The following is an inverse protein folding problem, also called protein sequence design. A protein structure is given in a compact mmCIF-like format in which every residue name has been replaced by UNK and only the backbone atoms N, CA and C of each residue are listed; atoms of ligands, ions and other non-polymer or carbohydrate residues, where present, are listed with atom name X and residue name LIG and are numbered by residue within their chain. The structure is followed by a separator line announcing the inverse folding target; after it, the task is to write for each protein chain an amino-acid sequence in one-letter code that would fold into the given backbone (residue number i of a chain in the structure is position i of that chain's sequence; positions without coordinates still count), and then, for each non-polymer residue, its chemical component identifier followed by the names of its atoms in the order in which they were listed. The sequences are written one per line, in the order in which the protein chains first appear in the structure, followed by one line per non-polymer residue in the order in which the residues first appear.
data_IF_949352205862
#
_entry.id   IF_949352205862
#
_cell.length_a   1.000
_cell.length_b   1.000
_cell.length_c   1.000
_cell.angle_alpha   90.00
_cell.angle_beta   90.00
_cell.angle_gamma   90.00
#
_symmetry.space_group_name_H-M   'P 1'
#
loop_
_entity.id
_entity.type
_entity.pdbx_description
1 polymer ?
#
# COMPACT_ATOMS: atom_id res chain seq x y z
N UNK A 1 16.03 7.82 -9.50
CA UNK A 1 17.54 7.45 -9.43
C UNK A 1 18.30 6.67 -7.90
N UNK A 2 18.28 7.73 -7.06
CA UNK A 2 19.22 7.32 -5.64
C UNK A 2 18.36 6.03 -5.18
N UNK A 3 16.76 5.70 -5.27
CA UNK A 3 16.45 4.58 -4.76
C UNK A 3 16.61 3.41 -5.07
N UNK A 4 16.55 3.46 -6.79
CA UNK A 4 17.14 2.26 -7.78
C UNK A 4 19.30 1.78 -7.74
N UNK A 5 19.94 3.30 -7.28
CA UNK A 5 21.15 2.93 -6.80
C UNK A 5 21.54 2.54 -5.78
N UNK A 6 20.68 2.57 -4.39
CA UNK A 6 20.38 1.88 -3.34
C UNK A 6 20.29 0.61 -3.51
N UNK A 7 19.02 0.22 -4.22
CA UNK A 7 19.11 -1.19 -4.23
C UNK A 7 19.75 -2.10 -5.05
N UNK A 8 20.41 -1.74 -6.21
CA UNK A 8 21.58 -2.43 -6.82
C UNK A 8 23.45 -2.10 -6.08
N UNK A 9 23.18 -1.12 -5.10
CA UNK A 9 24.02 -1.36 -3.92
C UNK A 9 23.94 -2.07 -3.09
N UNK A 10 22.87 -2.41 -2.08
CA UNK A 10 22.50 -3.97 -2.19
C UNK A 10 22.77 -4.98 -2.40
N UNK A 11 22.01 -5.05 -3.65
CA UNK A 11 22.75 -6.39 -4.28
C UNK A 11 24.15 -6.54 -4.40
N UNK A 12 24.70 -5.28 -5.10
CA UNK A 12 26.52 -5.51 -5.41
C UNK A 12 26.73 -6.13 -3.31
N UNK A 13 26.61 -5.36 -2.60
CA UNK A 13 27.12 -6.13 -1.15
C UNK A 13 27.17 -7.44 -0.91
N UNK A 14 25.35 -7.47 -1.08
CA UNK A 14 25.11 -8.99 -0.91
C UNK A 14 25.81 -10.35 -1.33
N UNK A 15 25.75 -9.74 -2.82
CA UNK A 15 27.07 -10.72 -3.49
C UNK A 15 28.35 -10.74 -3.34
N UNK A 16 28.96 -9.55 -2.55
CA UNK A 16 30.51 -9.17 -2.39
C UNK A 16 30.68 -10.36 -0.99
N UNK A 17 29.29 -10.46 -0.13
CA UNK A 17 29.55 -11.33 1.21
C UNK A 17 29.24 -12.42 1.06
N UNK A 18 28.64 -13.19 0.35
CA UNK A 18 27.99 -14.47 -0.25
C UNK A 18 29.00 -15.23 -1.27
N UNK A 19 29.45 -14.30 -2.14
CA UNK A 19 29.57 -15.23 -3.43
C UNK A 19 28.83 -15.47 -4.60
N UNK A 20 27.43 -15.62 -4.26
CA UNK A 20 26.60 -15.89 -5.13
C UNK A 20 25.39 -15.41 -5.14
N UNK A 21 24.78 -15.48 -6.36
CA UNK A 21 23.09 -14.70 -6.50
C UNK A 21 21.80 -15.90 -6.52
N UNK A 22 22.41 -17.22 -6.30
CA UNK A 22 21.12 -18.08 -5.54
C UNK A 22 20.95 -17.86 -4.65
N UNK A 23 19.34 -17.87 -3.98
CA UNK A 23 18.82 -17.02 -3.12
C UNK A 23 18.95 -18.46 -1.75
N UNK A 24 19.28 -19.87 -2.33
CA UNK A 24 19.25 -20.31 -1.59
C UNK A 24 20.68 -21.03 -1.09
N UNK A 25 22.35 -20.64 -1.68
CA UNK A 25 22.63 -20.19 -1.62
C UNK A 25 23.44 -19.47 -0.10
N UNK A 26 22.89 -17.95 -0.73
CA UNK A 26 22.88 -16.94 0.25
C UNK A 26 22.24 -16.96 1.28
N UNK A 27 21.57 -18.23 1.71
CA UNK A 27 20.42 -18.21 2.87
C UNK A 27 21.68 -19.02 3.58
N UNK A 28 22.19 -19.79 3.26
CA UNK A 28 23.10 -20.56 3.99
C UNK A 28 24.63 -20.09 4.20
N UNK A 29 25.08 -18.91 3.54
CA UNK A 29 26.05 -17.94 3.74
C UNK A 29 25.52 -17.37 5.23
N UNK A 30 24.47 -17.05 5.24
CA UNK A 30 24.02 -15.62 5.69
C UNK A 30 24.11 -15.87 7.19
N UNK A 31 24.55 -15.57 7.98
CA UNK A 31 24.71 -15.52 9.86
C UNK A 31 24.70 -14.61 10.07
N UNK A 32 23.73 -14.60 11.47
CA UNK A 32 23.47 -13.23 12.51
C UNK A 32 24.98 -12.17 12.95
N UNK A 33 25.87 -13.21 12.51
CA UNK A 33 27.40 -11.84 12.91
C UNK A 33 27.90 -11.62 11.45
N UNK A 34 27.27 -11.78 9.98
CA UNK A 34 27.94 -10.84 8.94
C UNK A 34 27.18 -9.45 9.09
N UNK A 35 27.78 -8.39 9.36
CA UNK A 35 27.25 -7.15 9.60
C UNK A 35 26.82 -6.58 8.17
N UNK A 36 28.09 -7.01 7.20
CA UNK A 36 27.96 -6.25 5.82
C UNK A 36 26.91 -7.26 5.23
N UNK A 37 26.38 -8.33 5.47
CA UNK A 37 25.27 -8.93 4.75
C UNK A 37 24.08 -8.00 5.27
N UNK A 38 24.13 -7.37 6.51
CA UNK A 38 22.96 -7.00 7.20
C UNK A 38 22.87 -5.66 6.78
N UNK A 39 23.57 -4.69 6.33
CA UNK A 39 23.67 -3.76 5.42
C UNK A 39 23.15 -3.85 4.39
N UNK A 40 23.65 -4.88 3.38
CA UNK A 40 23.21 -5.24 2.14
C UNK A 40 21.98 -5.46 2.19
N UNK A 41 21.34 -6.05 3.39
CA UNK A 41 20.06 -6.51 3.54
C UNK A 41 18.74 -5.00 3.61
N UNK A 42 19.41 -3.64 4.56
CA UNK A 42 18.93 -2.98 4.53
C UNK A 42 18.66 -1.58 3.42
N UNK A 43 19.61 -1.92 2.51
CA UNK A 43 19.87 -1.04 1.52
C UNK A 43 18.54 -2.11 0.13
N UNK A 44 18.78 -3.03 0.53
CA UNK A 44 17.92 -3.71 -0.84
C UNK A 44 16.54 -3.43 -0.41
N UNK A 45 16.21 -3.57 1.39
CA UNK A 45 14.75 -3.28 1.64
C UNK A 45 14.54 -1.37 1.39
N UNK A 46 15.66 -0.27 1.59
CA UNK A 46 15.22 1.14 1.13
C UNK A 46 14.54 1.11 0.09
N UNK A 47 15.25 0.16 -1.18
CA UNK A 47 15.00 0.63 -2.40
C UNK A 47 13.61 0.22 -2.56
N UNK A 48 13.20 -1.28 -1.76
CA UNK A 48 12.29 -2.06 -2.16
C UNK A 48 10.77 -1.41 -1.58
N UNK A 49 11.32 -0.85 -0.63
CA UNK A 49 9.99 0.12 0.55
C UNK A 49 9.92 1.46 -0.29
N UNK A 50 10.82 2.30 -1.54
CA UNK A 50 11.06 2.95 -2.07
C UNK A 50 9.84 3.19 -3.62
N UNK A 51 10.04 1.64 -4.08
CA UNK A 51 9.21 0.54 -5.08
C UNK A 51 7.54 0.79 -4.53
N UNK A 52 7.18 0.18 -3.63
CA UNK A 52 6.51 0.33 -2.79
C UNK A 52 5.74 1.55 -2.20
N UNK A 53 6.25 2.53 -2.30
CA UNK A 53 5.27 3.44 -1.73
C UNK A 53 5.44 3.93 -0.11
N UNK A 54 6.59 3.06 0.49
CA UNK A 54 6.31 2.58 1.86
C UNK A 54 6.71 3.46 2.54
N UNK A 55 6.33 4.29 3.78
CA UNK A 55 7.58 5.33 4.99
C UNK A 55 8.35 4.90 5.31
N UNK A 56 9.78 5.63 5.61
CA UNK A 56 9.65 7.00 4.87
C UNK A 56 9.83 7.41 2.95
N UNK A 57 9.96 6.39 2.48
CA UNK A 57 10.52 6.16 1.05
C UNK A 57 9.32 6.82 0.01
N UNK A 58 8.09 7.09 0.85
CA UNK A 58 6.74 7.45 -0.02
C UNK A 58 6.46 8.81 -0.77
N UNK A 59 7.58 9.54 -0.58
CA UNK A 59 7.42 10.78 -0.84
C UNK A 59 7.03 11.49 -2.07
N UNK A 60 7.37 10.55 -3.67
CA UNK A 60 7.10 10.94 -4.81
C UNK A 60 5.87 10.62 -5.14
N UNK A 61 5.25 9.57 -4.17
CA UNK A 61 3.52 8.90 -4.68
C UNK A 61 2.67 9.74 -4.57
N UNK A 62 2.51 11.07 -3.98
CA UNK A 62 1.73 11.82 -3.80
C UNK A 62 1.55 12.88 -5.37
N UNK A 63 3.16 12.99 -5.24
CA UNK A 63 3.00 14.67 -6.11
C UNK A 63 2.82 13.70 -7.68
N UNK A 64 3.57 11.70 -8.01
CA UNK A 64 3.92 11.70 -9.39
C UNK A 64 1.65 11.56 -9.39
N UNK A 65 0.89 11.01 -8.52
CA UNK A 65 -0.17 10.76 -8.54
C UNK A 65 -1.23 11.79 -8.82
N UNK A 66 -1.32 13.10 -8.37
CA UNK A 66 -1.75 13.81 -8.96
C UNK A 66 -1.16 14.67 -9.98
N UNK A 67 0.08 14.78 -10.85
CA UNK A 67 0.73 15.32 -11.99
C UNK A 67 0.76 14.13 -13.51
N UNK A 68 0.27 12.77 -12.81
CA UNK A 68 0.20 11.91 -13.88
C UNK A 68 -1.17 11.69 -14.73
N UNK A 69 -1.42 11.83 -16.04
CA UNK A 69 -3.02 11.40 -16.39
C UNK A 69 -3.34 10.09 -15.80
N UNK A 70 -4.68 9.95 -15.75
CA UNK A 70 -5.07 9.22 -14.74
C UNK A 70 -4.87 7.64 -14.77
N UNK A 71 -4.96 7.16 -15.98
CA UNK A 71 -4.48 5.89 -17.16
C UNK A 71 -3.30 5.42 -16.77
N UNK A 72 -2.21 6.82 -16.64
CA UNK A 72 -0.89 6.19 -15.85
C UNK A 72 -1.10 6.56 -14.41
N UNK A 73 -1.55 7.20 -13.93
CA UNK A 73 -1.77 6.59 -12.50
C UNK A 73 -2.03 5.52 -11.65
N UNK A 74 -3.32 4.83 -12.26
CA UNK A 74 -3.59 3.77 -12.10
C UNK A 74 -2.59 2.70 -12.22
N UNK A 75 -2.22 2.67 -13.71
CA UNK A 75 -0.66 1.57 -13.32
C UNK A 75 -0.02 1.89 -12.70
N UNK A 76 1.07 2.93 -12.07
CA UNK A 76 1.51 3.36 -10.87
C UNK A 76 0.68 2.67 -9.46
N UNK A 77 -0.52 2.50 -9.24
CA UNK A 77 -1.01 2.21 -8.03
C UNK A 77 -0.83 0.72 -8.01
N UNK A 78 -1.03 -0.09 -9.14
CA UNK A 78 -1.26 -1.51 -9.33
C UNK A 78 0.22 -2.21 -9.57
N UNK A 79 0.93 -1.82 -10.68
CA UNK A 79 2.05 -2.85 -11.46
C UNK A 79 3.39 -2.91 -10.66
N UNK A 80 3.74 -1.50 -10.07
CA UNK A 80 4.66 -1.64 -9.48
C UNK A 80 5.47 -2.10 -8.05
N UNK A 81 3.65 -2.09 -7.73
CA UNK A 81 3.41 -2.22 -5.66
C UNK A 81 2.94 -4.08 -5.94
N UNK A 82 2.63 -4.63 -6.81
CA UNK A 82 2.53 -6.08 -7.06
C UNK A 82 3.59 -6.49 -6.84
N UNK A 83 4.69 -6.11 -8.02
CA UNK A 83 6.39 -6.69 -8.30
C UNK A 83 7.13 -6.08 -7.20
N UNK A 84 6.68 -4.95 -6.07
CA UNK A 84 7.80 -4.91 -5.41
C UNK A 84 7.46 -5.66 -4.20
N UNK A 85 5.71 -6.10 -4.06
CA UNK A 85 5.62 -6.97 -2.79
C UNK A 85 6.08 -8.19 -3.05
N UNK A 86 6.06 -8.86 -4.37
CA UNK A 86 6.53 -9.98 -4.86
C UNK A 86 7.91 -10.05 -4.25
N UNK A 87 8.32 -9.21 -4.48
CA UNK A 87 10.38 -9.48 -4.36
C UNK A 87 10.48 -9.17 -2.94
N UNK A 88 9.83 -8.37 -1.78
CA UNK A 88 10.38 -8.05 -0.80
C UNK A 88 9.74 -9.48 0.05
N UNK A 89 8.38 -9.83 -0.21
CA UNK A 89 8.15 -11.40 0.07
C UNK A 89 9.08 -12.58 -0.34
N UNK A 90 10.10 -12.69 -1.70
CA UNK A 90 10.68 -13.48 -2.13
C UNK A 90 11.88 -13.28 -0.97
N UNK A 91 12.53 -12.09 -0.96
CA UNK A 91 13.93 -11.56 -0.42
C UNK A 91 13.48 -12.46 1.47
N UNK A 92 12.82 -11.84 2.31
CA UNK A 92 12.03 -12.46 3.28
C UNK A 92 12.21 -13.82 3.50
N UNK A 93 11.59 -14.37 2.49
CA UNK A 93 11.34 -15.94 2.78
C UNK A 93 12.44 -16.62 2.48
N UNK A 94 13.11 -16.26 1.64
CA UNK A 94 14.41 -17.23 1.13
C UNK A 94 15.83 -16.97 1.53
N UNK A 95 16.58 -15.80 1.12
CA UNK A 95 17.78 -15.70 1.11
C UNK A 95 17.70 -15.13 2.82
N UNK A 96 16.79 -14.46 3.69
CA UNK A 96 16.86 -13.88 4.67
C UNK A 96 16.36 -14.27 5.82
N UNK A 97 16.00 -15.56 5.67
CA UNK A 97 15.24 -16.29 6.33
C UNK A 97 16.18 -16.25 8.13
N UNK A 98 17.32 -16.33 8.08
CA UNK A 98 18.34 -16.61 8.97
C UNK A 98 18.05 -15.69 9.57
N UNK A 99 17.82 -14.19 9.56
CA UNK A 99 17.87 -13.07 9.98
C UNK A 99 16.94 -12.06 9.88
N UNK A 100 15.88 -13.14 10.80
CA UNK A 100 14.50 -12.82 11.16
C UNK A 100 14.08 -11.61 11.56
N UNK A 101 14.89 -11.89 12.50
CA UNK A 101 14.90 -10.63 13.93
C UNK A 101 14.81 -9.25 13.46
N UNK A 102 16.58 -9.56 12.40
CA UNK A 102 16.32 -7.77 11.97
C UNK A 102 16.15 -7.49 11.16
N UNK A 103 15.35 -8.01 10.17
CA UNK A 103 14.51 -7.33 8.95
C UNK A 103 13.13 -7.17 9.52
N UNK A 104 12.60 -8.14 10.26
CA UNK A 104 11.11 -7.55 11.42
C UNK A 104 10.83 -6.50 11.98
N UNK A 105 12.21 -6.38 12.44
CA UNK A 105 12.11 -5.18 13.48
C UNK A 105 11.71 -3.85 12.23
N UNK A 106 12.57 -4.16 11.05
CA UNK A 106 12.22 -2.64 9.91
C UNK A 106 11.11 -2.49 9.47
N UNK A 107 10.73 -3.71 8.80
CA UNK A 107 9.24 -4.06 8.38
C UNK A 107 8.28 -3.27 9.44
N UNK A 108 8.11 -3.54 10.25
CA UNK A 108 7.58 -3.13 11.52
C UNK A 108 7.27 -2.09 11.91
N UNK A 109 8.66 -0.94 11.69
CA UNK A 109 8.58 0.19 11.72
C UNK A 109 8.27 1.01 10.51
N UNK A 110 8.53 0.10 9.24
CA UNK A 110 7.88 0.75 7.78
C UNK A 110 6.40 0.79 8.03
N UNK A 111 6.10 -0.29 8.41
CA UNK A 111 4.16 -0.41 8.45
C UNK A 111 3.63 -0.09 9.45
N UNK A 112 4.04 0.25 10.42
CA UNK A 112 3.44 1.48 11.32
C UNK A 112 3.55 3.23 10.29
N UNK A 113 4.48 3.18 10.45
CA UNK A 113 4.71 4.57 10.11
C UNK A 113 3.52 4.60 8.53
N UNK A 114 3.86 3.87 8.12
CA UNK A 114 2.91 3.95 6.80
C UNK A 114 1.27 4.10 6.70
N UNK A 115 1.04 3.20 7.84
CA UNK A 115 -0.74 3.09 8.55
C UNK A 115 -1.01 4.12 8.82
N UNK A 116 -0.18 5.01 9.49
CA UNK A 116 -0.30 5.82 10.70
C UNK A 116 -0.32 7.40 9.29
N UNK A 117 0.98 7.58 8.32
CA UNK A 117 1.04 8.72 8.34
C UNK A 117 -0.12 8.85 6.97
N UNK A 118 -0.35 7.12 6.33
CA UNK A 118 -1.66 7.31 5.16
C UNK A 118 -2.65 7.53 5.30
N UNK A 119 -3.17 6.78 6.60
CA UNK A 119 -4.57 7.62 7.38
C UNK A 119 -4.38 9.07 7.84
N UNK A 120 -3.77 9.84 8.58
CA UNK A 120 -3.82 10.92 8.83
C UNK A 120 -3.53 11.80 7.47
N UNK A 121 -2.65 11.62 7.09
CA UNK A 121 -2.44 12.65 5.53
C UNK A 121 -3.69 12.49 4.66
N UNK A 122 -4.09 11.69 4.63
CA UNK A 122 -5.21 11.34 3.77
C UNK A 122 -6.47 12.36 3.52
N UNK A 123 -7.27 12.53 5.14
CA UNK A 123 -7.60 13.57 5.89
C UNK A 123 -8.03 15.03 5.17
N UNK A 124 -7.00 15.34 5.23
CA UNK A 124 -7.08 17.10 4.72
C UNK A 124 -7.17 16.63 3.32
N UNK A 125 -7.04 15.71 2.42
CA UNK A 125 -6.72 15.84 0.93
C UNK A 125 -8.32 16.14 -0.01
N UNK A 126 -7.47 17.58 -1.03
CA UNK A 126 -9.02 17.78 -1.60
C UNK A 126 -8.98 17.79 -3.02
N UNK A 127 -7.70 16.73 -3.72
CA UNK A 127 -7.51 16.08 -5.27
C UNK A 127 -7.58 14.82 -4.41
N UNK A 128 -8.70 13.78 -5.29
CA UNK A 128 -9.10 12.59 -5.12
C UNK A 128 -7.57 11.78 -5.98
N UNK A 129 -6.81 12.20 -6.41
CA UNK A 129 -6.30 10.83 -6.82
C UNK A 129 -4.89 11.27 -5.76
N UNK A 130 -4.57 12.42 -5.27
CA UNK A 130 -3.81 12.92 -3.75
C UNK A 130 -4.50 12.15 -2.57
N UNK A 131 -5.56 11.80 -2.45
CA UNK A 131 -6.25 10.96 -1.69
C UNK A 131 -5.83 9.31 -1.85
N UNK A 132 -6.29 8.83 -3.09
CA UNK A 132 -6.22 7.54 -3.11
C UNK A 132 -4.45 7.70 -3.39
N UNK A 133 -3.73 8.67 -3.32
CA UNK A 133 -1.96 8.40 -2.98
C UNK A 133 -1.70 7.85 -1.64
N UNK A 134 -2.41 8.52 -0.66
CA UNK A 134 -2.37 8.53 0.77
C UNK A 134 -2.77 7.47 1.18
N UNK A 135 -4.22 6.91 0.59
CA UNK A 135 -4.81 5.83 0.78
C UNK A 135 -3.55 4.64 0.59
N UNK A 136 -3.25 4.86 -0.46
CA UNK A 136 -2.40 3.64 -1.07
C UNK A 136 -1.43 3.31 0.07
N UNK A 137 -0.19 4.39 0.29
CA UNK A 137 0.26 3.94 1.50
C UNK A 137 -0.08 3.46 2.51
N UNK A 138 -0.98 3.59 3.25
CA UNK A 138 -1.45 3.24 4.22
C UNK A 138 -2.05 1.70 3.98
N UNK A 139 -2.34 1.14 2.96
CA UNK A 139 -2.83 0.16 2.10
C UNK A 139 -1.59 -0.84 2.35
N UNK A 140 -0.49 -0.22 1.87
CA UNK A 140 0.78 -0.87 2.04
C UNK A 140 1.56 -1.12 3.36
N UNK A 141 0.85 -0.14 4.16
CA UNK A 141 1.41 -0.43 5.63
C UNK A 141 0.38 -1.75 5.98
N UNK A 142 -0.53 -1.97 5.84
CA UNK A 142 -1.41 -3.00 6.38
C UNK A 142 -0.55 -4.22 6.13
N UNK A 143 -0.25 -4.34 4.58
CA UNK A 143 0.85 -5.53 3.62
C UNK A 143 1.47 -6.00 4.01
N UNK A 144 2.26 -4.69 4.75
CA UNK A 144 3.55 -5.44 5.16
C UNK A 144 3.27 -5.83 6.73
N UNK A 145 2.34 -5.53 7.32
CA UNK A 145 2.06 -5.80 8.75
C UNK A 145 2.05 -7.59 8.57
N UNK A 146 1.21 -8.27 7.41
CA UNK A 146 1.28 -9.30 7.06
C UNK A 146 2.75 -10.15 7.19
N UNK A 147 3.59 -9.15 6.25
CA UNK A 147 4.77 -9.49 6.01
C UNK A 147 5.87 -9.80 7.17
N UNK A 148 5.28 -8.82 8.21
CA UNK A 148 6.64 -8.77 9.14
C UNK A 148 5.94 -9.87 10.43
N UNK A 149 5.10 -10.55 10.12
CA UNK A 149 5.13 -12.09 10.70
C UNK A 149 6.17 -13.12 10.11
N UNK A 150 6.54 -12.91 9.56
CA UNK A 150 8.01 -14.01 8.87
C UNK A 150 6.93 -15.35 8.62
N UNK A 151 5.65 -15.54 8.75
CA UNK A 151 5.50 -16.91 8.40
C UNK A 151 4.84 -16.84 7.15
N UNK A 152 4.04 -18.29 6.59
CA UNK A 152 4.16 -18.90 5.61
C UNK A 152 2.72 -18.13 5.59
N UNK A 153 1.70 -18.10 6.23
CA UNK A 153 0.45 -17.44 6.43
C UNK A 153 0.22 -16.40 6.13
N UNK A 154 1.48 -15.34 6.99
CA UNK A 154 1.16 -14.04 6.80
C UNK A 154 1.54 -13.66 5.82
N UNK A 155 2.41 -13.98 4.65
CA UNK A 155 2.51 -13.99 3.08
C UNK A 155 1.78 -14.02 2.53
N UNK A 156 1.05 -15.51 2.93
CA UNK A 156 -0.28 -15.82 2.31
C UNK A 156 -1.37 -14.58 2.42
N UNK A 157 -1.90 -14.40 3.44
CA UNK A 157 -2.35 -12.97 4.05
C UNK A 157 -2.53 -12.18 3.39
N UNK A 158 -0.99 -11.35 3.27
CA UNK A 158 -0.56 -10.63 2.72
C UNK A 158 -0.75 -10.50 0.72
N UNK A 159 -0.44 -11.71 -0.04
CA UNK A 159 -0.71 -11.65 -1.32
C UNK A 159 -2.19 -11.75 -1.74
N UNK A 160 -3.20 -12.16 -0.55
CA UNK A 160 -4.47 -11.69 -0.53
C UNK A 160 -5.40 -10.56 -0.68
N UNK A 161 -4.31 -10.05 0.52
CA UNK A 161 -4.73 -8.24 0.34
C UNK A 161 -4.63 -8.05 -0.49
N UNK A 162 -3.11 -8.20 -1.30
CA UNK A 162 -2.85 -7.68 -2.86
C UNK A 162 -3.30 -7.47 -4.10
N UNK A 163 -3.89 -8.80 -3.79
CA UNK A 163 -4.72 -9.49 -4.63
C UNK A 163 -6.69 -8.13 -5.01
N UNK A 164 -6.80 -8.28 -3.60
CA UNK A 164 -8.16 -7.68 -3.40
C UNK A 164 -8.34 -5.81 -4.14
N UNK A 165 -7.05 -5.60 -3.22
CA UNK A 165 -6.36 -4.44 -3.31
C UNK A 165 -6.63 -3.99 -4.95
N UNK A 166 -5.59 -4.90 -5.70
CA UNK A 166 -5.66 -4.53 -7.39
C UNK A 166 -6.56 -4.08 -7.94
N UNK A 167 -7.56 -4.99 -7.48
CA UNK A 167 -9.41 -5.08 -7.78
C UNK A 167 -9.76 -3.66 -7.70
N UNK A 168 -9.91 -3.30 -6.52
CA UNK A 168 -10.52 -2.26 -5.56
C UNK A 168 -9.75 -0.60 -6.52
N UNK A 169 -8.36 -0.99 -6.52
CA UNK A 169 -7.64 0.50 -7.31
C UNK A 169 -7.72 0.63 -8.80
N UNK A 170 -7.90 -0.49 -9.50
CA UNK A 170 -8.37 -0.75 -10.91
C UNK A 170 -9.65 0.20 -10.90
N UNK A 171 -10.98 -0.20 -9.80
CA UNK A 171 -11.91 0.14 -10.01
C UNK A 171 -12.22 1.46 -9.48
N UNK A 172 -11.31 2.07 -8.69
CA UNK A 172 -11.50 3.30 -8.21
C UNK A 172 -10.65 4.41 -9.37
N UNK A 173 -9.68 4.13 -9.75
CA UNK A 173 -9.55 4.53 -11.00
C UNK A 173 -10.11 4.63 -11.54
N UNK A 174 -10.83 3.81 -12.60
CA UNK A 174 -11.70 3.53 -13.27
C UNK A 174 -12.79 4.77 -13.39
N UNK A 175 -13.14 4.48 -12.08
CA UNK A 175 -14.50 5.82 -11.28
C UNK A 175 -13.84 7.37 -11.64
N UNK A 176 -12.97 7.61 -11.56
CA UNK A 176 -12.26 8.41 -11.23
C UNK A 176 -11.96 8.72 -12.63
N UNK A 177 -11.69 8.03 -13.21
CA UNK A 177 -11.22 8.22 -14.85
C UNK A 177 -12.65 9.09 -15.96
N UNK A 178 -13.67 8.71 -15.38
CA UNK A 178 -14.89 8.81 -15.97
C UNK A 178 -15.68 10.58 -15.18
N UNK A 179 -14.65 10.93 -14.36
CA UNK A 179 -14.58 12.05 -13.80
C UNK A 179 -14.01 13.25 -14.96
N UNK A 180 -15.20 13.46 -15.51
CA UNK A 180 -14.81 14.72 -17.21
C UNK A 180 -16.04 15.53 -16.80
N UNK A 181 -15.92 17.11 -17.28
CA UNK A 181 -16.81 18.08 -17.03
C UNK A 181 -16.22 18.66 -18.49
N UNK A 182 -16.84 19.05 -19.52
CA UNK A 182 -16.39 19.64 -20.92
C UNK A 182 -15.19 19.31 -21.65
N UNK A 183 -15.43 17.46 -21.29
CA UNK A 183 -13.97 16.96 -22.29
C UNK A 183 -12.83 17.09 -21.37
N UNK A 184 -13.02 17.98 -20.19
CA UNK A 184 -12.01 17.87 -18.96
C UNK A 184 -11.63 17.10 -17.84
N UNK A 185 -11.20 16.81 -17.23
CA UNK A 185 -10.52 15.91 -16.47
C UNK A 185 -10.81 17.02 -14.82
N UNK A 186 -11.76 16.37 -14.43
CA UNK A 186 -11.97 17.02 -13.01
C UNK A 186 -11.06 16.26 -11.67
N UNK A 187 -10.61 17.02 -11.04
CA UNK A 187 -9.60 15.95 -10.23
C UNK A 187 -10.33 16.62 -8.35
N UNK A 188 -11.10 17.16 -8.32
CA UNK A 188 -11.62 17.75 -6.81
C UNK A 188 -12.44 16.73 -6.53
N UNK A 189 -12.46 16.75 -5.10
CA UNK A 189 -13.29 15.94 -4.46
C UNK A 189 -14.60 16.62 -4.36
N UNK A 190 -14.69 17.98 -4.06
CA UNK A 190 -16.10 18.96 -4.31
C UNK A 190 -17.06 18.61 -5.45
N UNK A 191 -15.90 18.15 -6.20
CA UNK A 191 -16.80 17.86 -7.93
C UNK A 191 -17.79 17.01 -8.22
N UNK A 192 -17.28 16.21 -6.81
CA UNK A 192 -18.01 14.95 -7.05
C UNK A 192 -19.75 15.05 -6.23
N UNK A 193 -19.67 16.20 -5.83
CA UNK A 193 -20.76 16.51 -5.18
C UNK A 193 -22.89 16.55 -5.85
N UNK A 194 -23.26 15.68 -5.40
CA UNK A 194 -24.99 15.60 -6.29
C UNK A 194 -24.44 14.54 -7.37
N UNK A 195 -23.50 13.45 -7.44
CA UNK A 195 -23.17 12.90 -8.47
C UNK A 195 -23.79 11.80 -8.35
N UNK A 196 -24.80 10.98 -6.94
CA UNK A 196 -25.44 10.19 -6.84
C UNK A 196 -27.14 10.29 -7.80
N UNK A 197 -27.85 12.06 -8.27
CA UNK A 197 -28.77 12.27 -8.48
C UNK A 197 -28.48 12.55 -10.14
N UNK A 198 -27.30 12.47 -10.75
CA UNK A 198 -26.93 12.63 -12.47
C UNK A 198 -26.42 11.56 -12.76
N UNK A 199 -25.38 10.99 -12.21
CA UNK A 199 -24.93 9.76 -12.97
C UNK A 199 -25.36 8.05 -11.33
N UNK A 200 -26.28 7.76 -11.79
CA UNK A 200 -26.61 7.00 -10.08
C UNK A 200 -25.41 5.49 -10.24
N UNK A 201 -25.53 5.51 -11.63
CA UNK A 201 -24.03 4.26 -11.58
C UNK A 201 -23.42 4.29 -11.18
N UNK A 202 -22.22 5.58 -11.69
CA UNK A 202 -20.99 5.84 -11.17
C UNK A 202 -21.02 5.76 -9.82
N UNK A 203 -22.07 6.75 -8.87
CA UNK A 203 -22.01 6.80 -7.62
C UNK A 203 -22.43 5.76 -6.86
N UNK A 204 -22.91 4.94 -7.45
CA UNK A 204 -22.86 3.30 -6.58
C UNK A 204 -21.94 2.49 -6.83
N UNK A 205 -21.43 2.68 -8.21
CA UNK A 205 -19.81 1.97 -7.97
C UNK A 205 -18.62 2.42 -7.23
N UNK A 206 -18.48 3.98 -6.83
CA UNK A 206 -17.23 5.00 -5.91
C UNK A 206 -17.89 4.25 -4.48
N UNK A 207 -19.32 4.59 -4.07
CA UNK A 207 -20.06 3.66 -2.80
C UNK A 207 -19.30 2.39 -2.45
N UNK A 208 -19.64 1.53 -3.81
CA UNK A 208 -19.04 0.14 -3.25
C UNK A 208 -17.34 -0.25 -2.93
N UNK A 209 -16.78 0.63 -3.65
CA UNK A 209 -15.30 0.40 -3.97
C UNK A 209 -14.79 1.34 -2.99
N UNK A 210 -15.10 2.12 -2.18
CA UNK A 210 -15.22 3.15 -1.40
C UNK A 210 -15.18 2.68 0.29
N UNK A 211 -16.94 2.01 0.37
CA UNK A 211 -16.89 1.47 1.29
C UNK A 211 -15.79 -0.54 1.72
N UNK A 212 -15.73 -0.94 0.56
CA UNK A 212 -14.80 -2.14 0.10
C UNK A 212 -13.17 -1.48 1.04
N UNK A 213 -12.34 -0.18 0.42
CA UNK A 213 -11.30 0.19 0.97
C UNK A 213 -11.64 0.27 2.26
N UNK A 214 -12.87 1.00 2.83
CA UNK A 214 -12.81 1.43 4.15
C UNK A 214 -12.90 0.16 5.59
N UNK A 215 -13.26 -1.54 4.06
CA UNK A 215 -13.44 -2.45 5.41
C UNK A 215 -14.39 -2.48 6.27
N UNK A 216 -15.37 -1.94 4.90
CA UNK A 216 -16.93 -2.69 5.65
C UNK A 216 -17.45 -3.79 5.32
N UNK A 217 -17.79 -4.67 6.02
CA UNK A 217 -18.51 -6.37 5.69
C UNK A 217 -19.80 -5.85 5.09
N UNK A 218 -19.98 -6.95 4.01
CA UNK A 218 -19.32 -7.94 3.52
C UNK A 218 -18.60 -7.70 2.08
N UNK A 219 -17.77 -6.37 2.31
CA UNK A 219 -17.30 -6.62 0.98
C UNK A 219 -15.56 -6.87 0.95
N UNK A 220 -15.11 -6.84 0.07
CA UNK A 220 -13.65 -7.42 0.05
C UNK A 220 -12.52 -7.04 0.76
N UNK A 221 -12.61 -5.74 0.89
CA UNK A 221 -11.85 -5.10 1.64
C UNK A 221 -11.85 -5.02 2.90
N UNK A 222 -12.56 -5.93 3.33
CA UNK A 222 -12.91 -6.59 4.87
C UNK A 222 -12.05 -7.78 5.16
N UNK A 223 -12.53 -8.71 4.39
CA UNK A 223 -12.08 -10.18 4.24
C UNK A 223 -10.34 -9.99 3.95
N UNK A 224 -9.79 -8.98 3.20
CA UNK A 224 -8.08 -8.51 3.30
C UNK A 224 -7.49 -8.02 4.71
N UNK A 225 -8.39 -7.24 5.05
CA UNK A 225 -7.50 -6.64 6.60
C UNK A 225 -8.10 -7.73 8.14
N UNK A 226 -8.65 -8.53 7.44
CA UNK A 226 -8.99 -10.00 8.42
C UNK A 226 -8.34 -10.85 8.57
N UNK A 227 -8.38 -10.75 7.70
CA UNK A 227 -6.70 -12.26 7.28
C UNK A 227 -5.69 -11.76 7.75
N UNK A 228 -4.73 -10.62 7.71
CA UNK A 228 -3.69 -9.86 7.79
C UNK A 228 -3.56 -9.98 8.77
N UNK A 229 -4.69 -9.06 10.06
CA UNK A 229 -4.42 -8.94 11.38
C UNK A 229 -4.97 -10.09 11.90
N UNK A 230 -5.20 -10.88 11.72
CA UNK A 230 -5.05 -12.24 12.21
C UNK A 230 -3.59 -12.98 12.53
N UNK A 231 -3.16 -12.91 11.02
CA UNK A 231 -2.04 -13.82 10.90
C UNK A 231 -0.96 -13.11 12.18
N UNK A 232 -1.24 -11.30 11.95
CA UNK A 232 -0.36 -10.47 12.93
C UNK A 232 -0.61 -11.07 14.66
N UNK A 233 -2.01 -11.39 14.77
CA UNK A 233 -2.63 -11.85 16.47
C UNK A 233 -2.10 -12.71 16.52
N UNK A 234 -2.03 -14.00 15.58
CA UNK A 234 -1.32 -15.07 15.90
C UNK A 234 0.16 -15.19 15.51
N UNK A 235 1.02 -14.16 15.37
CA UNK A 235 2.28 -14.23 15.41
C UNK A 235 2.12 -13.44 16.85
N UNK A 236 1.39 -13.17 17.87
CA UNK A 236 1.55 -12.27 18.84
C UNK A 236 1.88 -10.82 18.59
N UNK A 237 1.82 -10.24 17.97
CA UNK A 237 2.50 -8.89 17.82
C UNK A 237 0.96 -7.65 17.87
N UNK A 238 0.56 -8.16 19.12
CA UNK A 238 -0.42 -7.30 19.53
C UNK A 238 -0.36 -5.71 19.25
N UNK A 239 0.53 -5.09 19.22
CA UNK A 239 0.77 -3.70 19.37
C UNK A 239 0.62 -3.33 17.82
N UNK A 240 1.06 -4.42 16.68
CA UNK A 240 1.18 -3.84 15.39
C UNK A 240 -0.39 -4.01 15.04
N UNK A 241 -1.27 -4.76 15.61
CA UNK A 241 -2.73 -5.23 15.28
C UNK A 241 -3.34 -4.11 15.63
N UNK A 242 -3.12 -3.63 17.14
CA UNK A 242 -4.09 -2.18 17.67
C UNK A 242 -3.41 -1.24 17.05
N UNK A 243 -2.42 -1.01 16.44
CA UNK A 243 -2.40 0.42 15.38
C UNK A 243 -2.94 0.22 14.27
N UNK A 244 -3.03 -0.86 13.73
CA UNK A 244 -3.62 -1.48 12.70
C UNK A 244 -5.10 -1.08 12.32
N UNK A 245 -5.64 -1.40 13.18
CA UNK A 245 -6.91 -1.22 13.70
C UNK A 245 -7.64 -0.18 13.64
N UNK A 246 -6.63 0.89 14.82
CA UNK A 246 -7.17 1.80 14.97
C UNK A 246 -6.65 3.01 13.41
N UNK A 247 -5.45 2.75 13.05
CA UNK A 247 -5.60 3.31 11.54
C UNK A 247 -6.59 2.86 10.46
N UNK A 248 -7.34 1.57 10.67
CA UNK A 248 -8.62 1.51 9.77
C UNK A 248 -9.57 2.11 10.43
N UNK A 249 -9.76 2.41 11.69
CA UNK A 249 -10.98 3.59 12.19
C UNK A 249 -10.89 4.63 11.71
N UNK A 250 -9.49 5.08 11.27
CA UNK A 250 -9.33 7.04 11.01
C UNK A 250 -9.29 6.95 9.62
N UNK A 251 -8.80 5.41 8.68
CA UNK A 251 -9.28 5.76 7.09
C UNK A 251 -10.54 5.45 6.92
N UNK A 252 -11.54 4.63 7.27
CA UNK A 252 -13.07 4.91 7.46
C UNK A 252 -13.23 6.62 7.05
N UNK A 253 -12.90 7.41 8.12
CA UNK A 253 -13.40 8.47 7.73
C UNK A 253 -13.55 9.44 6.78
N UNK A 254 -12.29 9.11 5.82
CA UNK A 254 -12.13 10.02 4.60
C UNK A 254 -12.67 9.46 3.14
N UNK A 255 -12.68 8.07 3.25
CA UNK A 255 -13.28 7.34 2.28
C UNK A 255 -14.88 7.76 2.72
N UNK A 256 -15.99 7.47 3.93
CA UNK A 256 -17.12 7.82 4.11
C UNK A 256 -17.50 9.40 3.63
N UNK A 257 -16.14 10.37 3.91
CA UNK A 257 -16.38 11.65 3.82
C UNK A 257 -16.49 12.02 2.41
N UNK A 258 -15.91 11.32 1.24
CA UNK A 258 -16.44 11.53 0.01
C UNK A 258 -17.31 10.38 -0.58
N UNK A 259 -18.01 9.31 0.50
CA UNK A 259 -19.22 9.31 -0.06
C UNK A 259 -20.40 9.99 -0.19
N UNK A 260 -20.05 10.57 1.46
CA UNK A 260 -21.25 11.44 1.69
C UNK A 260 -21.30 13.02 1.18
N UNK A 261 -20.38 13.51 0.09
CA UNK A 261 -20.24 14.26 -0.91
C UNK A 261 -20.91 13.94 -2.28
N UNK A 262 -20.42 12.37 -2.72
CA UNK A 262 -21.71 11.95 -3.55
C UNK A 262 -22.93 11.83 -3.35
N UNK A 263 -23.59 11.87 -1.98
CA UNK A 263 -25.58 11.63 -1.98
C UNK A 263 -25.79 12.67 -0.99
N UNK A 264 -25.12 13.39 -0.60
CA UNK A 264 -25.85 14.14 0.20
C UNK A 264 -25.89 15.52 0.07
N UNK A 265 -24.72 16.09 -0.39
CA UNK A 265 -24.32 17.75 -0.83
C UNK A 265 -24.87 17.67 -2.16
N UNK A 266 -25.26 18.89 -2.14
CA UNK A 266 -25.45 19.76 -3.51
C UNK A 266 -25.11 19.65 -4.59
N UNK A 267 -25.43 19.54 -5.67
CA UNK A 267 -24.74 19.38 -6.78
C UNK A 267 -24.27 21.20 -7.06
N UNK A 268 -22.50 20.98 -7.10
CA UNK A 268 -22.39 22.10 -7.57
C UNK A 268 -21.37 22.74 -9.14
N UNK A 269 -21.48 21.41 -9.48
CA UNK A 269 -20.83 20.91 -10.96
C UNK A 269 -22.29 20.09 -11.74
N UNK A 270 -22.10 20.17 -13.04
CA UNK A 270 -22.74 19.29 -14.17
C UNK A 270 -21.41 18.45 -14.67
N UNK A 271 -21.79 17.44 -14.34
CA UNK A 271 -20.93 16.21 -15.27
C UNK A 271 -21.64 15.54 -16.34
#
# INVERSE_FOLDING_TARGET
ALSSGLLLYGCSLLYGFTGSTNFELIKNELTVENIGAIFAMVFILVGLSFKVSAVPFHMWTPDVYEGSPTSITNFFAVVPKVVGLAVIIRFMDVPFENILSDWQTIIIFISVASMILGAVAAIRQTNIKRLMAYSSIGHIGYILAGVATGTTYGYSSSLLYMTIYVIMNIGAFSCIYLMRKDGVYTEKISDLSGLSKKRPLLAVSFLIIFFSLAGIPPLGGFFAKFYVFLSVVESKMYILAIVGLMTTVISAFYYLKVVKIIYFDEAKTTF
#
